data_IF_769939268878
#
_entry.id   IF_769939268878
#
_cell.length_a   1.000
_cell.length_b   1.000
_cell.length_c   1.000
_cell.angle_alpha   90.00
_cell.angle_beta   90.00
_cell.angle_gamma   90.00
#
_symmetry.space_group_name_H-M   'P 1'
#
loop_
_entity.id
_entity.type
_entity.pdbx_description
1 polymer ?
#
# COMPACT_ATOMS: atom_id res chain seq x y z
N UNK A 1 5.55 8.23 18.62
CA UNK A 1 5.95 6.79 18.97
C UNK A 1 5.39 5.58 17.24
N UNK A 2 6.88 5.39 16.44
CA UNK A 2 6.52 4.77 15.23
C UNK A 2 6.04 3.17 15.24
N UNK A 3 5.20 3.14 15.90
CA UNK A 3 4.71 1.29 16.01
C UNK A 3 4.32 1.14 14.40
N UNK A 4 4.97 -0.58 14.57
CA UNK A 4 5.87 -0.73 13.06
C UNK A 4 4.98 -2.41 13.13
N UNK A 5 4.34 -2.66 12.14
CA UNK A 5 3.66 -3.88 11.44
C UNK A 5 4.38 -4.84 10.90
N UNK A 6 4.70 -6.09 10.58
CA UNK A 6 5.05 -6.55 10.07
C UNK A 6 3.79 -7.74 8.79
N UNK A 7 4.06 -7.39 7.73
CA UNK A 7 3.36 -7.84 6.68
C UNK A 7 4.28 -8.40 5.64
N UNK A 8 3.12 -9.00 4.52
CA UNK A 8 3.99 -9.94 3.47
C UNK A 8 3.19 -9.12 2.18
N UNK A 9 3.72 -9.01 1.01
CA UNK A 9 3.25 -8.19 0.02
C UNK A 9 3.95 -9.07 -1.18
N UNK A 10 3.41 -9.42 -1.53
CA UNK A 10 4.20 -10.76 -3.08
C UNK A 10 5.00 -11.88 -2.28
N UNK A 11 4.67 -12.69 -1.37
CA UNK A 11 5.03 -13.48 -0.31
C UNK A 11 6.14 -12.36 0.52
N UNK A 12 7.01 -11.24 -0.42
CA UNK A 12 7.67 -10.54 0.91
C UNK A 12 8.03 -10.37 1.79
N UNK A 13 8.64 -10.59 2.74
CA UNK A 13 8.44 -9.85 4.21
C UNK A 13 8.42 -8.33 4.19
N UNK A 14 7.87 -7.22 4.93
CA UNK A 14 7.73 -6.03 4.93
C UNK A 14 7.22 -5.50 6.18
N UNK A 15 8.20 -4.75 6.57
CA UNK A 15 7.72 -3.80 7.56
C UNK A 15 7.28 -2.41 7.47
N UNK A 16 6.18 -2.16 7.87
CA UNK A 16 5.72 -0.70 7.69
C UNK A 16 5.24 -0.33 9.33
N UNK A 17 4.87 1.38 9.04
CA UNK A 17 4.36 1.85 10.18
C UNK A 17 2.56 1.35 10.17
N UNK A 18 2.66 1.72 11.54
CA UNK A 18 1.06 1.71 11.87
C UNK A 18 0.65 3.22 11.38
N UNK A 19 -0.95 2.98 10.34
CA UNK A 19 -1.33 4.10 9.79
C UNK A 19 -0.95 4.67 8.33
N UNK A 20 0.44 3.73 8.06
CA UNK A 20 0.86 3.86 6.34
C UNK A 20 -0.14 3.19 5.85
N UNK A 21 0.01 4.18 3.97
CA UNK A 21 -0.60 2.97 2.77
C UNK A 21 0.34 1.90 2.85
N UNK A 22 -0.81 1.14 2.27
CA UNK A 22 -0.12 0.04 1.63
C UNK A 22 0.94 0.23 0.73
N UNK A 23 0.48 1.36 -0.32
CA UNK A 23 1.45 2.15 -1.78
C UNK A 23 2.72 2.83 -1.03
N UNK A 24 2.82 3.20 0.04
CA UNK A 24 3.52 3.70 0.70
C UNK A 24 4.56 2.81 1.36
N UNK A 25 4.05 1.73 2.15
CA UNK A 25 4.70 0.34 2.66
C UNK A 25 5.44 -0.93 1.13
N UNK A 26 4.54 -0.56 0.22
CA UNK A 26 5.15 -1.28 -0.73
C UNK A 26 6.49 -0.50 -1.77
N UNK A 27 6.14 1.14 -1.96
CA UNK A 27 7.41 1.89 -2.24
C UNK A 27 8.61 1.67 -1.16
N UNK A 28 8.44 1.45 -0.19
CA UNK A 28 9.60 1.87 1.05
C UNK A 28 10.16 -0.15 1.17
N UNK A 29 9.42 -1.03 0.33
CA UNK A 29 10.15 -2.37 0.69
C UNK A 29 10.41 -2.42 -1.19
N UNK A 30 10.46 -1.54 -1.83
CA UNK A 30 11.41 -1.49 -3.27
C UNK A 30 10.08 -2.33 -4.52
N UNK A 31 9.17 -2.48 -4.17
CA UNK A 31 7.48 -3.02 -4.76
C UNK A 31 6.82 -1.60 -5.31
N UNK A 32 6.90 -1.71 -6.87
CA UNK A 32 6.49 -0.27 -7.68
C UNK A 32 5.15 -0.88 -7.95
N UNK A 33 4.04 0.03 -7.11
CA UNK A 33 2.80 0.14 -7.69
C UNK A 33 2.47 0.78 -8.79
N UNK A 34 1.69 1.21 -9.52
CA UNK A 34 1.67 1.78 -10.73
C UNK A 34 0.75 3.37 -10.09
N UNK A 35 0.38 4.29 -10.15
CA UNK A 35 -0.20 4.89 -9.23
C UNK A 35 0.02 6.50 -10.06
N UNK A 36 -1.05 7.41 -10.76
CA UNK A 36 -1.41 8.49 -11.05
C UNK A 36 -1.93 9.94 -10.57
N UNK A 37 -2.80 9.30 -9.49
CA UNK A 37 -4.01 10.03 -8.79
C UNK A 37 -3.16 10.23 -7.35
N UNK A 38 -2.66 9.61 -7.00
CA UNK A 38 -1.92 9.68 -5.43
C UNK A 38 -0.78 10.25 -5.43
N UNK A 39 -1.07 11.10 -4.48
CA UNK A 39 0.81 12.18 -4.23
C UNK A 39 1.06 11.92 -2.62
N UNK A 40 2.57 11.94 -2.45
CA UNK A 40 2.85 11.56 -1.20
C UNK A 40 2.36 12.88 -0.50
N UNK A 41 1.64 12.12 1.12
CA UNK A 41 1.09 13.11 2.04
C UNK A 41 -0.03 13.94 1.40
N UNK A 42 -0.69 13.88 0.37
CA UNK A 42 -1.57 13.90 0.59
C UNK A 42 -2.85 12.52 0.36
N UNK A 43 -4.27 13.15 0.65
CA UNK A 43 -5.06 12.01 0.96
C UNK A 43 -5.63 11.59 -0.80
N UNK A 44 -5.06 10.19 -0.82
CA UNK A 44 -5.30 9.35 -2.05
C UNK A 44 -7.06 9.71 -2.46
N UNK A 45 -7.09 10.18 -3.87
CA UNK A 45 -8.67 10.39 -4.10
C UNK A 45 -9.39 8.95 -5.11
N UNK A 46 -8.16 7.99 -5.24
CA UNK A 46 -9.09 7.00 -5.88
C UNK A 46 -9.58 6.96 -7.23
N UNK A 47 -8.96 8.05 -8.06
CA UNK A 47 -9.47 8.44 -9.57
C UNK A 47 -8.50 7.60 -10.28
N UNK A 48 -7.64 6.89 -10.42
CA UNK A 48 -6.89 6.59 -11.92
C UNK A 48 -7.38 4.96 -11.35
N UNK A 49 -7.21 4.06 -10.28
CA UNK A 49 -7.82 2.67 -10.01
C UNK A 49 -6.65 1.72 -10.56
N UNK A 50 -4.96 2.57 -10.96
CA UNK A 50 -4.01 1.48 -11.15
C UNK A 50 -3.23 0.74 -9.84
N UNK A 51 -3.65 1.43 -8.91
CA UNK A 51 -2.80 1.18 -7.39
C UNK A 51 -4.10 -0.12 -6.71
N UNK A 52 -4.60 -1.20 -7.31
CA UNK A 52 -5.77 -1.76 -6.93
C UNK A 52 -5.12 -2.70 -6.68
N UNK A 53 -4.64 -3.87 -5.83
CA UNK A 53 -4.00 -4.43 -4.97
C UNK A 53 -5.31 -5.82 -4.12
N UNK A 54 -5.16 -7.38 -4.51
CA UNK A 54 -5.96 -8.13 -3.46
C UNK A 54 -5.15 -8.06 -2.25
N UNK A 55 -5.69 -8.82 -1.27
CA UNK A 55 -5.94 -8.79 -0.13
C UNK A 55 -6.40 -10.12 0.20
N UNK A 56 -5.71 -10.90 0.98
CA UNK A 56 -5.88 -11.89 1.64
C UNK A 56 -6.73 -11.84 2.29
N UNK A 57 -8.18 -12.68 2.17
CA UNK A 57 -9.22 -12.83 2.93
C UNK A 57 -10.24 -11.26 3.22
N UNK A 58 -9.85 -10.55 1.59
CA UNK A 58 -11.19 -9.53 1.09
C UNK A 58 -11.87 -10.14 0.03
N UNK A 59 -13.04 -9.75 -0.15
CA UNK A 59 -13.65 -10.15 -1.19
C UNK A 59 -13.24 -9.09 -2.91
N UNK A 60 -12.74 -8.34 -2.41
CA UNK A 60 -13.08 -7.22 -3.44
C UNK A 60 -11.33 -6.79 -3.07
N UNK A 61 -10.82 -6.38 -4.58
CA UNK A 61 -9.41 -5.42 -4.59
C UNK A 61 -9.80 -4.12 -3.80
N UNK A 62 -8.72 -3.43 -2.85
CA UNK A 62 -8.94 -2.37 -2.42
C UNK A 62 -7.65 -1.14 -2.87
N UNK A 63 -7.89 -0.05 -2.92
CA UNK A 63 -7.00 1.05 -3.44
C UNK A 63 -6.24 2.12 -2.16
#
# INVERSE_FOLDING_TARGET
MSEKVKLRIDGRKVTARLGETILDAAEEAGIHIPNLCYLKGMKGIGACRLCMVEIEGLKAPMA
#
